data_IF_281186850992
#
_entry.id   IF_281186850992
#
_cell.length_a   1.000
_cell.length_b   1.000
_cell.length_c   1.000
_cell.angle_alpha   90.00
_cell.angle_beta   90.00
_cell.angle_gamma   90.00
#
_symmetry.space_group_name_H-M   'P 1'
#
loop_
_entity.id
_entity.type
_entity.pdbx_description
1 polymer ?
#
# COMPACT_ATOMS: atom_id res chain seq x y z
N UNK A 1 -7.91 -45.41 -6.69
CA UNK A 1 -8.22 -43.86 -5.89
C UNK A 1 -7.48 -42.87 -6.63
N UNK A 2 -6.93 -42.91 -7.66
CA UNK A 2 -5.96 -42.20 -8.61
C UNK A 2 -6.93 -40.95 -9.16
N UNK A 3 -8.27 -40.77 -9.40
CA UNK A 3 -9.17 -39.99 -10.54
C UNK A 3 -9.40 -38.93 -9.12
N UNK A 4 -9.90 -39.50 -8.19
CA UNK A 4 -10.16 -38.16 -6.58
C UNK A 4 -8.86 -37.58 -6.01
N UNK A 5 -7.91 -37.99 -6.55
CA UNK A 5 -6.37 -37.59 -6.30
C UNK A 5 -5.89 -36.57 -7.76
N UNK A 6 -6.57 -36.61 -8.68
CA UNK A 6 -6.21 -36.06 -9.80
C UNK A 6 -7.20 -34.72 -9.51
N UNK A 7 -8.71 -34.76 -9.45
CA UNK A 7 -9.35 -34.10 -9.28
C UNK A 7 -8.87 -32.94 -7.90
N UNK A 8 -8.19 -33.69 -6.97
CA UNK A 8 -7.66 -32.37 -5.84
C UNK A 8 -6.64 -31.80 -6.35
N UNK A 9 -5.97 -32.12 -6.75
CA UNK A 9 -4.59 -31.42 -7.64
C UNK A 9 -5.17 -30.53 -8.51
N UNK A 10 -6.09 -30.74 -9.18
CA UNK A 10 -6.66 -29.52 -10.34
C UNK A 10 -7.09 -28.45 -9.97
N UNK A 11 -8.17 -28.66 -8.52
CA UNK A 11 -8.69 -28.18 -7.40
C UNK A 11 -7.32 -27.47 -7.22
N UNK A 12 -6.87 -27.90 -6.35
CA UNK A 12 -5.31 -27.05 -5.72
C UNK A 12 -4.73 -25.91 -6.78
N UNK A 13 -4.80 -26.22 -7.99
CA UNK A 13 -3.62 -25.63 -8.52
C UNK A 13 -4.83 -24.49 -9.33
N UNK A 14 -5.91 -24.87 -9.80
CA UNK A 14 -6.62 -23.95 -10.19
C UNK A 14 -7.83 -22.83 -9.44
N UNK A 15 -7.08 -23.01 -7.41
CA UNK A 15 -7.35 -21.97 -7.20
C UNK A 15 -6.47 -20.90 -6.99
N UNK A 16 -6.56 -19.85 -7.53
CA UNK A 16 -5.81 -18.85 -7.65
C UNK A 16 -4.74 -18.75 -5.92
N UNK A 17 -3.37 -19.18 -6.36
CA UNK A 17 -2.72 -19.25 -5.14
C UNK A 17 -2.81 -18.30 -3.66
N UNK A 18 -3.18 -18.57 -2.91
CA UNK A 18 -4.34 -17.91 -1.88
C UNK A 18 -3.17 -17.43 -0.92
N UNK A 19 -1.83 -17.59 -1.08
CA UNK A 19 -0.50 -17.62 -0.59
C UNK A 19 0.36 -16.74 -1.20
N UNK A 20 0.35 -15.55 -2.14
CA UNK A 20 0.69 -14.11 -1.88
C UNK A 20 0.50 -13.44 -0.52
N UNK A 21 1.19 -14.25 0.32
CA UNK A 21 0.79 -13.41 1.36
C UNK A 21 1.91 -12.41 1.57
N UNK A 22 2.06 -11.39 0.42
CA UNK A 22 2.65 -10.50 0.73
C UNK A 22 1.91 -9.37 1.17
N UNK A 23 2.51 -8.48 2.15
CA UNK A 23 1.58 -7.46 2.11
C UNK A 23 1.28 -6.38 1.36
N UNK A 24 0.09 -6.19 1.37
CA UNK A 24 -0.72 -4.99 0.32
C UNK A 24 -0.32 -3.40 1.16
N UNK A 25 0.01 -2.60 -0.15
CA UNK A 25 0.49 -1.15 0.28
C UNK A 25 -0.67 -0.41 -0.08
N UNK A 26 -1.33 0.66 0.63
CA UNK A 26 -2.25 1.38 0.08
C UNK A 26 -2.05 2.63 0.03
N UNK A 27 -2.34 3.56 -0.86
CA UNK A 27 -2.09 4.78 -0.82
C UNK A 27 -3.59 5.53 -1.35
N UNK A 28 -4.52 6.08 -0.63
CA UNK A 28 -5.60 6.76 -0.96
C UNK A 28 -5.01 8.52 -1.20
N UNK A 29 -5.46 9.60 -2.36
CA UNK A 29 -5.29 10.85 -2.09
C UNK A 29 -6.72 11.40 -3.08
N UNK A 30 -6.66 12.33 -2.99
CA UNK A 30 -7.51 13.14 -3.55
C UNK A 30 -7.63 13.10 -5.09
N UNK A 31 -8.77 13.23 -5.75
CA UNK A 31 -8.60 13.18 -7.26
C UNK A 31 -7.73 14.90 -7.89
N UNK A 32 -8.42 15.44 -7.20
CA UNK A 32 -7.64 16.92 -7.32
C UNK A 32 -6.88 17.66 -6.00
N UNK A 33 -5.31 17.75 -6.15
CA UNK A 33 -4.69 18.38 -5.64
C UNK A 33 -4.45 20.08 -5.65
N UNK A 34 -5.05 20.70 -4.47
CA UNK A 34 -5.08 22.65 -4.86
C UNK A 34 -4.25 22.97 -4.45
N UNK A 35 -3.37 23.82 -4.94
CA UNK A 35 -2.52 24.58 -4.13
C UNK A 35 -3.20 25.55 -3.30
N UNK A 36 -1.86 25.61 -2.11
CA UNK A 36 -2.33 26.24 -0.92
C UNK A 36 -3.39 25.88 -0.31
N UNK A 37 -3.96 24.72 -0.12
CA UNK A 37 -4.56 24.34 0.27
C UNK A 37 -3.68 22.43 1.61
N UNK A 38 -4.47 22.08 2.08
CA UNK A 38 -3.88 20.94 2.90
C UNK A 38 -4.95 20.32 2.38
N UNK A 39 -4.06 18.91 2.25
CA UNK A 39 -4.74 17.94 1.26
C UNK A 39 -4.91 16.37 2.04
N UNK A 40 -5.48 16.02 2.44
CA UNK A 40 -5.80 14.53 3.51
C UNK A 40 -5.22 13.45 2.46
N UNK A 41 -3.92 12.82 3.31
CA UNK A 41 -3.73 11.25 2.40
C UNK A 41 -3.40 10.63 3.22
N UNK A 42 -4.40 9.39 3.01
CA UNK A 42 -4.22 8.21 4.43
C UNK A 42 -3.24 6.93 3.34
N UNK A 43 -2.48 6.68 3.59
CA UNK A 43 -1.44 5.04 3.82
C UNK A 43 -1.49 4.19 4.85
N UNK A 44 -1.29 2.69 4.26
CA UNK A 44 -1.81 1.82 5.17
C UNK A 44 -1.13 0.66 4.14
N UNK A 45 -0.23 -0.57 5.53
CA UNK A 45 0.34 -1.46 5.37
C UNK A 45 -0.42 -3.04 5.07
N UNK A 46 -1.46 -3.26 4.31
CA UNK A 46 -2.06 -4.47 5.05
C UNK A 46 -1.20 -6.03 5.18
N UNK A 47 -1.56 -6.71 5.84
CA UNK A 47 -0.96 -7.40 6.21
C UNK A 47 0.63 -8.18 6.23
N UNK A 48 1.34 -6.68 6.94
CA UNK A 48 2.27 -6.63 7.20
C UNK A 48 2.75 -7.06 8.55
N UNK A 49 3.92 -7.63 8.54
CA UNK A 49 3.90 -8.54 9.85
C UNK A 49 5.53 -8.05 10.41
N UNK A 50 6.18 -7.03 10.03
CA UNK A 50 7.30 -6.52 9.73
C UNK A 50 7.33 -5.28 10.87
N UNK A 51 8.52 -4.92 11.34
CA UNK A 51 9.39 -3.45 11.59
C UNK A 51 8.10 -2.33 11.39
N UNK A 52 8.49 -1.16 12.31
CA UNK A 52 8.08 -0.22 12.12
C UNK A 52 8.88 0.10 10.44
N UNK A 53 7.68 0.97 9.59
CA UNK A 53 8.11 0.99 8.13
C UNK A 53 7.89 2.96 8.13
N UNK A 54 8.78 3.27 7.73
CA UNK A 54 8.87 4.75 7.30
C UNK A 54 8.31 4.79 6.14
N UNK A 55 7.35 5.97 5.63
CA UNK A 55 6.98 5.73 4.67
C UNK A 55 7.41 7.32 4.12
N UNK A 56 8.19 7.75 2.95
CA UNK A 56 7.56 8.85 2.15
C UNK A 56 6.93 9.08 1.48
N UNK A 57 6.21 9.97 1.57
CA UNK A 57 4.86 10.64 0.77
C UNK A 57 5.49 11.78 -0.03
N UNK A 58 5.33 12.24 -1.36
CA UNK A 58 6.05 13.02 -2.08
C UNK A 58 5.17 13.54 -2.94
N UNK A 59 5.29 14.61 -3.75
CA UNK A 59 4.26 15.48 -4.60
C UNK A 59 5.51 16.00 -5.37
N UNK A 60 5.69 15.21 -6.42
CA UNK A 60 6.87 16.04 -7.94
C UNK A 60 6.45 16.20 -8.50
N UNK A 61 6.49 17.46 -9.41
CA UNK A 61 6.96 17.80 -11.11
C UNK A 61 6.52 17.00 -11.99
N UNK A 62 5.86 17.13 -13.03
CA UNK A 62 5.15 16.51 -13.68
C UNK A 62 6.09 17.07 -15.42
N UNK A 63 6.38 16.33 -16.16
CA UNK A 63 6.50 14.98 -16.05
C UNK A 63 8.21 14.29 -15.83
N UNK A 64 8.74 15.40 -15.68
CA UNK A 64 10.13 14.83 -15.80
C UNK A 64 10.78 13.76 -13.80
N UNK A 65 9.95 14.26 -13.21
CA UNK A 65 9.94 13.95 -11.28
C UNK A 65 10.93 14.87 -10.88
N UNK A 66 11.85 15.55 -11.45
CA UNK A 66 13.30 16.06 -11.02
C UNK A 66 13.44 17.23 -9.99
N UNK A 67 12.01 18.03 -9.65
CA UNK A 67 11.51 18.27 -8.79
C UNK A 67 10.37 18.26 -7.56
N UNK A 68 10.78 17.88 -6.26
CA UNK A 68 10.17 17.89 -5.16
C UNK A 68 9.45 19.09 -4.89
N UNK A 69 7.68 19.10 -4.86
CA UNK A 69 6.97 20.07 -4.51
C UNK A 69 6.74 20.60 -2.91
N UNK A 70 6.72 18.89 -2.32
CA UNK A 70 6.17 18.44 -0.92
C UNK A 70 6.93 17.40 -0.67
N UNK A 71 6.97 17.42 0.40
CA UNK A 71 6.92 15.71 1.24
C UNK A 71 6.90 16.13 2.56
N UNK A 72 6.19 14.75 3.46
CA UNK A 72 5.79 14.42 4.21
C UNK A 72 6.41 12.78 4.70
N UNK A 73 7.28 12.53 5.89
CA UNK A 73 7.44 11.31 6.36
C UNK A 73 6.65 10.87 7.49
N UNK A 74 6.22 9.81 7.32
CA UNK A 74 5.29 9.23 8.48
C UNK A 74 6.15 7.42 8.79
N UNK A 75 5.57 6.93 9.99
CA UNK A 75 6.41 5.70 10.25
C UNK A 75 4.51 5.12 10.74
N UNK A 76 4.74 3.71 10.17
CA UNK A 76 3.43 3.19 10.38
C UNK A 76 4.52 1.62 11.43
N UNK A 77 3.22 1.75 12.54
CA UNK A 77 3.98 1.24 13.94
C UNK A 77 3.08 0.22 13.65
N UNK A 78 2.90 -0.87 15.13
CA UNK A 78 1.95 -2.03 15.23
C UNK A 78 1.19 -0.79 16.32
N UNK A 79 1.33 0.33 16.41
CA UNK A 79 0.58 0.96 17.60
C UNK A 79 -0.66 1.86 16.86
N UNK A 80 -0.29 2.02 15.27
CA UNK A 80 -1.13 2.57 14.56
C UNK A 80 -1.99 1.56 13.66
N UNK A 81 -1.26 0.46 13.90
CA UNK A 81 -2.10 -0.57 12.94
C UNK A 81 -1.16 -0.58 11.35
N UNK A 82 -0.26 -0.02 11.33
CA UNK A 82 0.59 0.00 10.29
C UNK A 82 -0.64 1.31 8.95
N UNK A 83 -1.27 1.85 9.90
CA UNK A 83 -2.46 2.70 8.63
C UNK A 83 -2.06 4.55 10.03
N UNK A 84 -1.71 5.57 8.84
CA UNK A 84 -2.41 6.66 9.39
C UNK A 84 -3.23 7.46 8.00
N UNK A 85 -3.65 8.52 8.14
CA UNK A 85 -4.25 9.68 7.90
C UNK A 85 -3.31 10.86 7.97
N UNK A 86 -2.92 11.43 7.09
CA UNK A 86 -1.67 12.82 7.30
C UNK A 86 -2.23 13.70 6.01
N UNK A 87 -1.83 14.91 6.34
CA UNK A 87 -1.88 16.36 5.67
C UNK A 87 -1.10 16.70 4.98
N UNK A 88 -1.05 17.20 4.08
CA UNK A 88 -0.27 17.64 3.23
C UNK A 88 -0.38 18.97 2.38
N UNK A 89 0.38 19.72 2.84
CA UNK A 89 0.80 21.48 3.25
C UNK A 89 1.82 21.90 2.67
#
# INVERSE_FOLDING_TARGET
>A
MDVKLLFLTVVLLSSPLLTLCDPLFVLSAPNLLRVGSSENVFVEAQDYSGGDLNVMISVKRFPKKDGEILSKSVTLTADNHFQILTDMK
#
